data_IF_798618473495
#
_entry.id   IF_798618473495
#
_cell.length_a   1.000
_cell.length_b   1.000
_cell.length_c   1.000
_cell.angle_alpha   90.00
_cell.angle_beta   90.00
_cell.angle_gamma   90.00
#
_symmetry.space_group_name_H-M   'P 1'
#
loop_
_entity.id
_entity.type
_entity.pdbx_description
1 polymer ?
#
# COMPACT_ATOMS: atom_id res chain seq x y z
N UNK A 1 -0.59 9.55 18.20
CA UNK A 1 -0.29 9.31 17.09
C UNK A 1 -0.76 9.99 16.46
N UNK A 2 -0.31 10.59 15.16
CA UNK A 2 -0.97 12.36 14.44
C UNK A 2 -0.47 11.33 12.95
N UNK A 3 -1.93 11.19 12.29
CA UNK A 3 -1.99 11.09 10.88
C UNK A 3 -1.37 12.95 10.68
N UNK A 4 -0.21 13.05 9.69
CA UNK A 4 0.08 13.83 9.02
C UNK A 4 -0.79 13.97 7.81
N UNK A 5 -1.67 14.63 7.55
CA UNK A 5 -1.88 14.81 6.54
C UNK A 5 -0.79 16.01 5.82
N UNK A 6 -0.18 16.53 4.57
CA UNK A 6 1.24 16.87 4.04
C UNK A 6 0.60 18.13 3.90
N UNK A 7 1.13 19.24 4.63
CA UNK A 7 0.76 20.37 4.86
C UNK A 7 1.12 21.19 3.66
N UNK A 8 1.87 20.87 2.36
CA UNK A 8 2.41 20.97 1.55
C UNK A 8 0.91 21.37 0.49
N UNK A 9 0.20 20.75 0.57
CA UNK A 9 -1.39 20.66 -0.65
C UNK A 9 -2.68 20.87 0.46
N UNK A 10 -3.19 22.15 0.97
CA UNK A 10 -3.56 22.54 1.72
C UNK A 10 -5.24 22.09 1.39
N UNK A 11 -5.57 21.90 0.06
CA UNK A 11 -7.14 21.58 -0.23
C UNK A 11 -6.62 19.65 -0.27
N UNK A 12 -6.49 18.90 0.29
CA UNK A 12 -6.31 17.66 0.35
C UNK A 12 -7.37 17.35 1.33
N UNK A 13 -8.73 16.82 1.19
CA UNK A 13 -9.71 16.54 2.33
C UNK A 13 -10.11 14.81 1.84
N UNK A 14 -9.78 14.12 2.60
CA UNK A 14 -10.18 12.96 2.67
C UNK A 14 -11.22 12.54 2.61
N UNK A 15 -12.16 11.90 1.67
CA UNK A 15 -13.29 11.43 1.87
C UNK A 15 -13.91 10.90 3.51
N UNK A 16 -15.09 11.14 3.56
CA UNK A 16 -15.57 10.52 4.59
C UNK A 16 -15.04 8.73 5.09
N UNK A 17 -15.30 7.87 4.00
CA UNK A 17 -14.90 6.94 3.58
C UNK A 17 -13.86 6.67 4.10
N UNK A 18 -12.52 7.82 2.99
CA UNK A 18 -11.29 7.36 3.73
C UNK A 18 -10.77 7.65 5.09
N UNK A 19 -11.35 8.95 5.61
CA UNK A 19 -11.48 9.18 7.01
C UNK A 19 -11.20 8.11 8.23
N UNK A 20 -12.60 7.26 7.59
CA UNK A 20 -13.07 6.35 8.56
C UNK A 20 -11.80 4.66 8.83
N UNK A 21 -11.76 4.97 7.44
CA UNK A 21 -10.39 3.94 6.88
C UNK A 21 -8.89 4.49 7.77
N UNK A 22 -8.49 5.27 7.89
CA UNK A 22 -7.53 5.77 8.61
C UNK A 22 -7.29 5.36 9.91
N UNK A 23 -8.71 5.57 10.80
CA UNK A 23 -8.77 5.45 11.85
C UNK A 23 -8.82 4.41 12.56
N UNK A 24 -9.21 3.01 11.59
CA UNK A 24 -8.96 1.52 11.26
C UNK A 24 -7.44 1.70 11.17
N UNK A 25 -6.95 2.05 10.67
CA UNK A 25 -5.18 1.98 9.92
C UNK A 25 -4.43 2.44 11.25
N UNK A 26 -4.79 3.47 12.24
CA UNK A 26 -4.53 3.67 13.34
C UNK A 26 -3.90 2.52 14.11
N UNK A 27 -5.26 1.53 14.28
CA UNK A 27 -5.66 0.65 15.21
C UNK A 27 -4.02 -0.23 14.91
N UNK A 28 -3.33 -0.79 13.91
CA UNK A 28 -2.01 -1.02 13.73
C UNK A 28 -0.67 -0.70 12.77
N UNK A 29 -1.18 0.59 12.39
CA UNK A 29 0.75 1.12 12.31
C UNK A 29 0.46 2.52 13.01
N UNK A 30 1.81 3.12 13.33
CA UNK A 30 2.05 3.84 14.05
C UNK A 30 2.34 5.68 13.64
N UNK A 31 2.66 5.69 12.24
CA UNK A 31 2.60 7.52 11.74
C UNK A 31 2.02 6.67 10.07
N UNK A 32 1.38 7.24 10.05
CA UNK A 32 0.51 7.56 8.86
C UNK A 32 0.40 9.11 8.35
N UNK A 33 0.95 8.81 6.99
CA UNK A 33 0.93 10.72 5.91
C UNK A 33 0.09 10.44 5.09
N UNK A 34 -0.75 11.17 4.75
CA UNK A 34 -1.47 11.50 3.46
C UNK A 34 -1.40 12.38 2.55
N UNK A 35 -1.38 12.50 1.03
CA UNK A 35 -1.40 13.83 0.44
C UNK A 35 -2.02 12.73 -0.66
N UNK A 36 -1.96 13.41 -2.01
CA UNK A 36 -1.70 13.56 -3.33
C UNK A 36 -0.79 13.11 -4.15
N UNK A 37 -0.17 12.39 -5.00
CA UNK A 37 0.81 12.60 -6.07
C UNK A 37 -0.08 12.03 -7.43
N UNK A 38 0.51 12.68 -8.29
CA UNK A 38 0.06 12.94 -9.49
C UNK A 38 0.91 11.47 -10.46
N UNK A 39 1.22 10.78 -10.91
CA UNK A 39 2.26 9.96 -11.40
C UNK A 39 1.35 10.09 -13.12
N UNK A 40 1.93 10.38 -13.99
CA UNK A 40 1.45 10.64 -15.59
C UNK A 40 0.06 11.73 -15.81
N UNK A 41 -1.08 11.03 -15.73
CA UNK A 41 -2.43 12.05 -15.61
C UNK A 41 -3.26 11.44 -15.06
N UNK A 42 -2.81 11.05 -13.79
CA UNK A 42 -3.76 10.01 -13.11
C UNK A 42 -2.94 10.57 -11.62
N UNK A 43 -4.23 11.06 -10.96
CA UNK A 43 -3.94 11.59 -9.57
C UNK A 43 -4.30 10.91 -8.44
N UNK A 44 -3.56 9.98 -7.60
CA UNK A 44 -3.64 9.15 -6.69
C UNK A 44 -3.49 9.82 -5.20
N UNK A 45 -4.25 9.36 -4.40
CA UNK A 45 -4.33 9.37 -2.85
C UNK A 45 -3.27 8.61 -2.72
N UNK A 46 -2.13 9.00 -1.58
CA UNK A 46 -0.98 8.41 -1.05
C UNK A 46 -1.12 8.19 0.35
N UNK A 47 -1.40 6.41 0.59
CA UNK A 47 -0.75 6.53 1.95
C UNK A 47 0.55 5.97 2.39
N UNK A 48 1.45 6.83 2.78
CA UNK A 48 2.44 6.82 3.57
C UNK A 48 2.86 5.97 4.94
N UNK A 49 2.77 4.55 5.53
CA UNK A 49 3.21 3.87 6.48
C UNK A 49 4.86 4.28 6.89
N UNK A 50 5.10 5.01 7.89
CA UNK A 50 6.39 4.73 8.46
C UNK A 50 7.14 4.00 9.26
N UNK A 51 8.26 3.42 9.06
CA UNK A 51 9.04 2.59 9.86
C UNK A 51 7.94 1.28 10.13
N UNK A 52 7.67 0.67 9.19
CA UNK A 52 6.54 -0.70 9.45
C UNK A 52 8.14 -1.57 10.14
N UNK A 53 7.55 -2.46 10.90
CA UNK A 53 8.45 -3.40 11.10
C UNK A 53 9.19 -4.53 9.64
N UNK A 54 10.55 -5.27 9.69
CA UNK A 54 10.97 -5.72 9.28
C UNK A 54 11.50 -7.26 9.84
N UNK A 55 11.26 -8.13 9.08
CA UNK A 55 11.37 -9.07 9.59
C UNK A 55 13.42 -9.53 9.49
N UNK A 56 14.06 -9.27 10.66
CA UNK A 56 15.93 -9.69 10.48
C UNK A 56 16.32 -11.35 9.70
N UNK A 57 15.10 -11.97 9.61
CA UNK A 57 15.36 -13.34 8.27
C UNK A 57 15.12 -13.33 7.09
N UNK A 58 14.00 -12.10 6.73
CA UNK A 58 14.11 -11.38 4.81
C UNK A 58 14.91 -10.56 4.68
N UNK A 59 15.41 -9.83 5.82
CA UNK A 59 15.65 -7.93 5.72
C UNK A 59 16.79 -7.37 6.55
N UNK A 60 17.88 -6.70 5.96
CA UNK A 60 19.06 -6.51 6.60
C UNK A 60 18.43 -5.70 7.68
N UNK A 61 17.90 -4.78 7.40
CA UNK A 61 17.03 -3.25 8.25
C UNK A 61 15.73 -3.95 8.98
N UNK A 62 15.70 -2.98 10.15
CA UNK A 62 14.85 -3.56 11.08
C UNK A 62 13.47 -2.75 10.47
N UNK A 63 13.13 -2.20 9.82
CA UNK A 63 12.38 -1.47 8.89
C UNK A 63 11.68 -1.14 7.59
N UNK A 64 11.14 -0.40 7.47
CA UNK A 64 10.94 -0.03 5.65
C UNK A 64 9.82 1.23 6.17
N UNK A 65 9.80 2.24 5.37
CA UNK A 65 8.25 2.74 4.86
C UNK A 65 7.61 2.16 3.56
N UNK A 66 6.32 2.29 4.00
CA UNK A 66 5.38 1.14 3.30
C UNK A 66 4.67 2.56 2.43
N UNK A 67 4.26 2.28 1.33
CA UNK A 67 3.01 3.01 -0.01
C UNK A 67 2.42 2.70 -0.19
N UNK A 68 0.65 2.77 -0.37
CA UNK A 68 -0.21 2.66 -1.01
C UNK A 68 -0.16 3.76 -1.64
N UNK A 69 -0.89 3.32 -3.30
CA UNK A 69 -1.30 4.59 -4.06
C UNK A 69 -3.00 4.16 -4.43
N UNK A 70 -3.75 4.74 -3.92
CA UNK A 70 -5.16 4.39 -4.09
C UNK A 70 -5.58 5.01 -5.38
N UNK A 71 -6.17 4.37 -5.99
CA UNK A 71 -6.53 5.24 -7.74
C UNK A 71 -7.81 6.09 -7.16
N UNK A 72 -8.30 6.91 -8.06
CA UNK A 72 -9.52 8.30 -8.24
C UNK A 72 -10.44 7.03 -7.56
N UNK A 73 -10.87 5.71 -8.16
CA UNK A 73 -11.70 5.22 -7.87
C UNK A 73 -12.04 4.43 -6.68
N UNK A 74 -10.86 4.45 -5.92
CA UNK A 74 -11.30 3.60 -4.51
C UNK A 74 -12.58 4.28 -3.64
N UNK A 75 -13.15 3.18 -2.88
CA UNK A 75 -12.88 2.21 -2.89
C UNK A 75 -13.24 1.32 -3.56
N UNK A 76 -13.57 1.87 -5.05
CA UNK A 76 -14.18 0.54 -5.90
C UNK A 76 -13.42 -0.36 -6.41
N UNK A 77 -11.57 0.29 -6.81
CA UNK A 77 -11.00 -0.26 -7.46
C UNK A 77 -9.75 -0.69 -6.13
N UNK A 78 -9.18 -1.28 -5.86
CA UNK A 78 -7.75 -1.65 -4.50
C UNK A 78 -6.87 -0.55 -5.16
N UNK A 79 -5.76 -0.18 -4.36
CA UNK A 79 -4.23 -0.18 -4.70
C UNK A 79 -3.45 -1.18 -5.34
N UNK A 80 -2.62 -1.29 -6.90
CA UNK A 80 -2.49 -2.12 -6.91
C UNK A 80 -1.05 -2.36 -6.09
N UNK A 81 -0.78 -3.73 -5.34
CA UNK A 81 0.01 -3.67 -4.31
C UNK A 81 0.54 -3.07 -3.50
N UNK A 82 1.94 -2.92 -3.22
CA UNK A 82 2.16 -1.53 -2.53
C UNK A 82 3.50 -1.18 -2.74
N UNK A 83 4.08 0.09 -2.45
CA UNK A 83 5.30 -0.05 -2.27
C UNK A 83 6.34 0.18 -1.10
N UNK A 84 7.65 -0.16 -1.16
CA UNK A 84 8.69 -0.31 -0.24
C UNK A 84 9.76 0.36 -0.84
N UNK A 85 10.13 1.24 0.84
CA UNK A 85 11.48 2.60 0.50
C UNK A 85 12.70 1.71 0.77
N UNK A 86 13.03 0.66 0.16
CA UNK A 86 14.12 -0.10 0.34
C UNK A 86 14.55 -1.03 -0.48
N UNK A 87 15.70 -0.62 -1.10
CA UNK A 87 16.40 -1.33 -2.52
C UNK A 87 16.99 -2.57 -2.26
N UNK A 88 16.23 -3.98 -2.59
CA UNK A 88 16.47 -5.13 -2.28
C UNK A 88 17.66 -5.29 -3.59
N UNK A 89 18.84 -5.52 -2.07
CA UNK A 89 19.74 -6.42 -3.06
C UNK A 89 19.84 -8.12 -3.93
N UNK A 90 19.01 -8.62 -3.37
CA UNK A 90 18.18 -10.02 -3.56
C UNK A 90 17.33 -10.20 -4.20
N UNK A 91 16.95 -9.48 -5.31
CA UNK A 91 15.75 -9.77 -6.00
C UNK A 91 15.99 -11.13 -7.24
N UNK A 92 14.85 -12.14 -7.15
CA UNK A 92 14.88 -13.36 -7.91
C UNK A 92 15.93 -14.08 -7.10
N UNK A 93 16.39 -14.81 -5.65
CA UNK A 93 16.54 -15.30 -4.81
C UNK A 93 15.43 -15.44 -3.64
N UNK A 94 14.17 -16.10 -3.93
CA UNK A 94 13.30 -16.60 -3.29
C UNK A 94 11.68 -15.83 -2.83
N UNK A 95 11.83 -15.32 -3.29
CA UNK A 95 10.48 -14.51 -3.24
C UNK A 95 10.30 -13.77 -4.78
N UNK A 96 8.77 -14.45 -4.97
CA UNK A 96 8.32 -13.61 -6.65
C UNK A 96 7.21 -12.75 -6.26
N UNK A 97 6.86 -12.18 -5.31
CA UNK A 97 6.60 -10.98 -4.98
C UNK A 97 7.20 -9.59 -5.15
N UNK A 98 8.87 -9.66 -5.15
CA UNK A 98 9.09 -8.65 -5.36
C UNK A 98 10.33 -8.80 -7.08
N UNK A 99 9.47 -8.08 -7.29
CA UNK A 99 9.65 -7.68 -8.75
C UNK A 99 10.22 -5.97 -9.15
N UNK A 100 11.74 -6.11 -9.59
CA UNK A 100 12.33 -4.52 -9.79
C UNK A 100 11.37 -4.33 -10.81
N UNK A 101 9.94 -3.98 -11.32
CA UNK A 101 9.11 -3.72 -11.86
C UNK A 101 8.43 -3.47 -11.59
N UNK A 102 7.37 -2.92 -11.54
CA UNK A 102 5.56 -2.85 -11.41
C UNK A 102 4.95 -3.74 -12.52
N UNK A 103 4.04 -4.55 -12.32
CA UNK A 103 2.91 -4.76 -12.83
C UNK A 103 1.38 -4.32 -12.80
N UNK A 104 0.54 -5.35 -13.56
CA UNK A 104 -1.11 -4.83 -14.16
C UNK A 104 -1.40 -3.43 -14.08
N UNK A 105 0.02 -2.46 -14.24
CA UNK A 105 -0.58 -1.02 -14.46
C UNK A 105 -0.38 -0.34 -13.03
N UNK A 106 0.62 -0.76 -11.93
CA UNK A 106 1.16 -0.06 -11.28
C UNK A 106 2.35 0.81 -11.93
N UNK A 107 2.56 2.04 -10.79
CA UNK A 107 3.15 3.00 -11.45
C UNK A 107 4.42 2.35 -11.08
N UNK A 108 5.53 2.49 -11.66
CA UNK A 108 7.04 2.79 -11.76
C UNK A 108 7.66 3.73 -10.88
N UNK A 109 8.11 3.36 -9.84
CA UNK A 109 9.05 4.56 -8.81
C UNK A 109 10.06 4.33 -8.23
N UNK A 110 11.02 3.15 -8.91
CA UNK A 110 11.99 2.75 -8.38
C UNK A 110 13.22 3.79 -8.55
N UNK A 111 12.98 5.18 -9.12
CA UNK A 111 14.14 6.47 -9.23
C UNK A 111 14.20 7.44 -8.16
N UNK A 112 12.66 6.97 -7.80
CA UNK A 112 12.15 7.67 -6.32
C UNK A 112 12.87 6.63 -4.91
N UNK A 113 13.34 5.95 -5.41
CA UNK A 113 13.66 4.96 -3.98
C UNK A 113 12.89 3.62 -3.83
N UNK A 114 11.22 3.60 -4.17
CA UNK A 114 9.84 2.55 -4.48
C UNK A 114 10.00 1.82 -4.76
N UNK A 115 10.19 0.46 -4.41
CA UNK A 115 10.36 -0.47 -5.18
C UNK A 115 8.88 -1.19 -5.03
N UNK A 116 7.91 -1.75 -5.93
CA UNK A 116 6.33 -2.28 -6.12
C UNK A 116 6.56 -3.71 -5.32
N UNK A 117 6.04 -4.16 -4.74
CA UNK A 117 5.82 -5.82 -4.09
C UNK A 117 4.20 -5.87 -3.70
N UNK A 118 4.26 -7.19 -4.80
CA UNK A 118 3.23 -7.69 -5.20
C UNK A 118 2.52 -8.54 -4.53
N UNK A 119 1.58 -8.01 -3.56
CA UNK A 119 0.77 -8.44 -2.58
C UNK A 119 -0.44 -8.47 -3.31
N UNK A 120 -0.83 -9.95 -3.60
CA UNK A 120 -2.74 -10.57 -3.74
C UNK A 120 -3.03 -10.15 -2.67
N UNK A 121 -3.54 -8.57 -2.38
CA UNK A 121 -4.41 -7.90 -1.58
C UNK A 121 -6.41 -8.47 -2.20
N UNK A 122 -6.18 -9.83 -2.26
CA UNK A 122 -7.41 -10.82 -2.10
C UNK A 122 -7.52 -11.89 -3.18
N UNK A 123 -6.71 -11.76 -4.10
CA UNK A 123 -6.76 -13.00 -5.04
C UNK A 123 -6.17 -12.54 -6.49
N UNK A 124 -5.61 -13.91 -6.82
CA UNK A 124 -4.23 -14.27 -7.89
C UNK A 124 -4.88 -13.28 -9.19
N UNK A 125 -3.80 -13.57 -9.62
CA UNK A 125 -3.57 -12.16 -10.73
C UNK A 125 -4.25 -12.45 -11.78
N UNK A 126 -5.26 -12.18 -12.12
CA UNK A 126 -6.41 -12.43 -13.11
C UNK A 126 -7.15 -11.39 -13.47
N UNK A 127 -6.88 -10.68 -14.74
CA UNK A 127 -7.83 -9.30 -14.61
C UNK A 127 -9.25 -9.40 -14.99
N UNK A 128 -9.64 -11.03 -14.90
CA UNK A 128 -11.31 -11.29 -14.43
C UNK A 128 -11.13 -11.87 -13.03
N UNK A 129 -10.58 -11.99 -11.85
CA UNK A 129 -10.26 -12.42 -10.58
C UNK A 129 -9.96 -11.27 -9.63
N UNK A 130 -9.10 -9.95 -10.30
CA UNK A 130 -8.73 -9.31 -9.25
C UNK A 130 -9.82 -8.52 -8.64
N UNK A 131 -10.82 -8.19 -9.28
CA UNK A 131 -12.76 -7.65 -8.88
C UNK A 131 -13.07 -8.65 -7.90
N UNK A 132 -12.54 -9.95 -7.75
CA UNK A 132 -13.65 -10.72 -7.27
C UNK A 132 -13.57 -11.35 -5.75
N UNK A 133 -12.19 -10.34 -5.37
CA UNK A 133 -11.91 -10.71 -3.98
C UNK A 133 -11.65 -9.46 -2.96
N UNK A 134 -11.74 -8.48 -3.81
CA UNK A 134 -11.42 -6.88 -2.71
C UNK A 134 -12.98 -6.87 -2.59
N UNK A 135 -13.24 -6.57 -1.35
CA UNK A 135 -14.68 -6.63 -0.74
C UNK A 135 -14.98 -5.28 -0.20
N UNK A 136 -14.96 -4.26 -0.52
CA UNK A 136 -15.19 -2.99 0.04
C UNK A 136 -16.33 -3.15 0.64
N UNK A 137 -17.05 -2.70 1.93
CA UNK A 137 -18.36 -2.59 2.44
C UNK A 137 -18.57 -1.05 2.65
N UNK A 138 -19.84 -0.57 2.11
CA UNK A 138 -20.13 0.54 2.80
C UNK A 138 -19.80 1.00 4.03
N UNK A 139 -20.34 0.18 4.94
CA UNK A 139 -19.60 0.23 6.34
C UNK A 139 -17.32 0.14 6.25
N UNK A 140 -16.66 0.83 6.55
CA UNK A 140 -15.47 0.48 6.37
C UNK A 140 -14.81 -0.71 6.74
N UNK A 141 -15.40 -0.99 8.61
CA UNK A 141 -15.04 -2.06 9.56
C UNK A 141 -15.81 -3.53 9.07
N UNK A 142 -16.55 -3.43 8.04
CA UNK A 142 -17.36 -4.48 7.24
C UNK A 142 -16.54 -5.26 6.14
N UNK A 143 -15.96 -4.51 5.42
CA UNK A 143 -15.77 -5.14 4.11
C UNK A 143 -13.79 -4.71 4.40
N UNK A 144 -13.27 -4.85 3.26
CA UNK A 144 -12.01 -4.90 3.02
C UNK A 144 -11.58 -2.82 3.24
N UNK A 145 -10.31 -2.60 3.56
CA UNK A 145 -9.84 -1.48 3.85
C UNK A 145 -8.61 -1.46 3.62
N UNK A 146 -8.16 -0.32 4.22
CA UNK A 146 -6.28 0.33 4.61
C UNK A 146 -5.63 -0.61 5.66
N UNK A 147 -6.46 -0.82 6.89
CA UNK A 147 -6.23 -1.47 7.57
C UNK A 147 -5.98 -3.09 7.42
N UNK A 148 -7.16 -3.72 6.83
CA UNK A 148 -6.32 -5.01 6.03
C UNK A 148 -5.81 -4.97 5.13
N UNK A 149 -5.41 -4.20 4.08
CA UNK A 149 -4.38 -4.43 2.94
C UNK A 149 -3.09 -4.03 4.00
N UNK A 150 -2.92 -3.30 4.72
CA UNK A 150 -1.70 -2.82 5.62
C UNK A 150 -1.35 -4.19 6.44
N UNK A 151 -2.26 -4.92 6.57
CA UNK A 151 -1.99 -6.44 8.03
C UNK A 151 -1.60 -7.45 6.87
N UNK A 152 -2.39 -7.61 5.85
CA UNK A 152 -2.01 -8.70 4.86
C UNK A 152 -0.40 -8.17 3.89
N UNK A 153 -0.39 -7.16 3.48
CA UNK A 153 0.88 -6.60 3.13
C UNK A 153 2.32 -6.98 4.36
N UNK A 154 1.90 -6.27 5.23
CA UNK A 154 3.03 -6.23 6.37
C UNK A 154 3.18 -7.74 6.49
N UNK A 155 2.30 -8.92 6.38
CA UNK A 155 2.41 -10.31 6.50
C UNK A 155 3.10 -10.96 5.52
N UNK A 156 2.45 -10.62 4.59
CA UNK A 156 2.97 -11.41 3.17
C UNK A 156 5.22 -10.71 2.55
N UNK A 157 5.03 -9.34 3.49
CA UNK A 157 6.81 -9.04 3.06
C UNK A 157 7.12 -9.81 4.49
N UNK A 158 6.65 -10.15 4.99
CA UNK A 158 7.55 -10.83 6.83
C UNK A 158 7.73 -12.07 6.83
N UNK A 159 6.88 -12.77 6.18
CA UNK A 159 6.69 -14.01 6.08
C UNK A 159 7.25 -14.68 4.30
N UNK A 160 7.19 -16.09 4.47
CA UNK A 160 7.90 -16.75 3.05
C UNK A 160 7.03 -17.66 2.45
N UNK A 161 5.76 -17.52 3.35
CA UNK A 161 4.41 -18.31 2.59
C UNK A 161 4.04 -17.49 1.61
#
# INVERSE_FOLDING_TARGET
MAIAINRGQTDFQPSARLFSELKLLEKVAKDIRVGNKTIGEIQYTAILLKGMPLSSRKFKVSNSDVLFLLPPDYPRLPPIGCYLNYPWNTVGQGDHHFTRQSYYGAPFLSDQGWYWYCVGLGGGFNRDRWLNSWRPNSQPEKGHNLATLFVTARHAINTDD
#
